data_IF_933089889077
#
_entry.id   IF_933089889077
#
_cell.length_a   1.000
_cell.length_b   1.000
_cell.length_c   1.000
_cell.angle_alpha   90.00
_cell.angle_beta   90.00
_cell.angle_gamma   90.00
#
_symmetry.space_group_name_H-M   'P 1'
#
loop_
_entity.id
_entity.type
_entity.pdbx_description
1 polymer ?
#
# COMPACT_ATOMS: atom_id res chain seq x y z
N UNK A 1 15.61 36.45 23.30
CA UNK A 1 15.57 35.84 24.85
C UNK A 1 15.38 34.49 24.54
N UNK A 2 16.65 33.80 24.42
CA UNK A 2 16.77 32.31 23.86
C UNK A 2 15.55 31.93 23.39
N UNK A 3 16.07 31.26 21.66
CA UNK A 3 15.61 29.80 21.10
C UNK A 3 15.46 28.56 21.74
N UNK A 4 14.87 27.57 21.76
CA UNK A 4 15.29 26.52 22.03
C UNK A 4 14.33 25.60 21.12
N UNK A 5 14.80 25.28 19.96
CA UNK A 5 14.70 24.42 19.16
C UNK A 5 14.72 23.34 20.34
N UNK A 6 13.87 21.92 19.69
CA UNK A 6 14.07 21.05 20.97
C UNK A 6 14.35 19.74 19.82
N UNK A 7 15.53 19.20 19.41
CA UNK A 7 16.25 18.08 18.68
C UNK A 7 16.13 17.01 19.08
N UNK A 8 15.62 16.19 17.87
CA UNK A 8 15.56 14.72 17.96
C UNK A 8 15.55 13.90 19.28
N UNK A 9 14.69 13.24 19.96
CA UNK A 9 14.69 11.90 20.69
C UNK A 9 14.84 10.82 19.60
N UNK A 10 15.62 10.25 19.26
CA UNK A 10 16.71 9.29 19.19
C UNK A 10 18.18 9.10 19.13
N UNK A 11 18.93 9.50 20.28
CA UNK A 11 20.01 8.24 20.42
C UNK A 11 20.22 8.09 21.85
N UNK A 12 20.05 6.74 21.58
CA UNK A 12 19.63 5.02 22.68
C UNK A 12 21.32 5.57 23.59
N UNK A 13 21.07 5.45 25.33
CA UNK A 13 22.11 5.20 25.81
C UNK A 13 22.79 3.72 25.51
N UNK A 14 23.81 3.73 24.41
CA UNK A 14 25.17 2.59 24.46
C UNK A 14 26.37 3.23 23.71
N UNK A 15 26.87 4.69 24.20
CA UNK A 15 28.04 5.05 24.39
C UNK A 15 29.04 5.02 25.21
N UNK A 16 28.68 4.45 25.94
CA UNK A 16 29.32 4.07 27.63
C UNK A 16 29.37 2.95 28.24
N UNK A 17 29.70 2.48 27.41
CA UNK A 17 30.86 1.27 28.12
C UNK A 17 31.94 0.87 27.61
N UNK A 18 32.90 1.48 28.41
CA UNK A 18 34.51 1.10 28.64
C UNK A 18 34.51 -0.23 28.35
N UNK A 19 35.24 -0.45 26.89
CA UNK A 19 35.57 -1.89 26.64
C UNK A 19 36.99 -2.04 26.97
N UNK A 20 37.43 -2.35 28.49
CA UNK A 20 38.67 -2.79 28.79
C UNK A 20 38.86 -3.43 29.45
N UNK A 21 39.41 -4.58 29.74
CA UNK A 21 39.64 -5.56 30.88
C UNK A 21 38.88 -7.25 30.71
N UNK A 22 38.84 -7.77 29.92
CA UNK A 22 39.05 -8.94 30.09
C UNK A 22 40.18 -9.78 29.20
N UNK A 23 41.10 -10.00 29.49
CA UNK A 23 42.33 -11.30 29.14
C UNK A 23 42.13 -11.71 28.07
N UNK A 24 43.16 -11.33 27.49
CA UNK A 24 43.87 -11.29 25.93
C UNK A 24 44.07 -12.67 25.57
N UNK A 25 44.32 -14.03 26.65
CA UNK A 25 44.83 -15.01 26.55
C UNK A 25 43.91 -15.90 26.28
N UNK A 26 42.71 -15.75 26.34
CA UNK A 26 41.64 -16.59 26.23
C UNK A 26 40.91 -16.20 24.47
N UNK A 27 40.77 -15.03 24.69
CA UNK A 27 40.78 -14.85 22.96
C UNK A 27 41.63 -15.48 21.62
N UNK A 28 42.73 -15.42 22.13
CA UNK A 28 43.36 -15.36 21.32
C UNK A 28 43.41 -17.54 20.94
N UNK A 29 43.59 -18.10 22.24
CA UNK A 29 43.08 -19.96 21.94
C UNK A 29 41.81 -19.62 21.44
N UNK A 30 40.83 -19.14 21.35
CA UNK A 30 39.41 -19.32 21.28
C UNK A 30 39.76 -19.09 19.39
N UNK A 31 40.29 -18.02 18.75
CA UNK A 31 40.67 -17.53 17.62
C UNK A 31 41.14 -18.94 17.06
N UNK A 32 42.91 -19.28 17.82
CA UNK A 32 43.26 -20.47 17.16
C UNK A 32 42.85 -21.38 16.66
N UNK A 33 41.80 -22.04 17.78
CA UNK A 33 40.80 -23.12 18.10
C UNK A 33 39.87 -23.26 16.67
N UNK A 34 39.43 -22.16 16.41
CA UNK A 34 38.14 -21.36 15.01
C UNK A 34 39.17 -21.58 13.59
N UNK A 35 40.35 -21.18 13.69
CA UNK A 35 41.08 -21.37 12.53
C UNK A 35 41.50 -22.55 12.27
N UNK A 36 42.04 -23.60 13.12
CA UNK A 36 42.20 -25.07 12.92
C UNK A 36 40.97 -25.99 12.30
N UNK A 37 39.89 -25.20 12.50
CA UNK A 37 38.66 -26.37 11.71
C UNK A 37 38.01 -25.99 10.71
N UNK A 38 38.57 -25.10 10.08
CA UNK A 38 38.08 -24.39 8.88
C UNK A 38 39.22 -25.47 7.97
N UNK A 39 39.75 -26.08 7.56
CA UNK A 39 40.66 -26.63 6.56
C UNK A 39 40.34 -27.65 5.65
N UNK A 40 38.94 -28.36 6.31
CA UNK A 40 38.78 -29.81 5.54
C UNK A 40 37.01 -29.64 5.81
N UNK A 41 36.54 -28.61 5.42
CA UNK A 41 35.03 -28.74 4.87
C UNK A 41 35.00 -28.70 3.28
N UNK A 42 35.43 -29.02 2.64
CA UNK A 42 34.47 -29.24 1.12
C UNK A 42 33.49 -28.47 0.78
N UNK A 43 33.47 -27.56 0.35
CA UNK A 43 32.03 -27.04 0.36
C UNK A 43 31.02 -28.33 -0.62
N UNK A 44 29.81 -28.32 -0.28
CA UNK A 44 28.93 -28.79 -1.28
C UNK A 44 28.28 -27.88 -2.01
N UNK A 45 27.97 -28.18 -3.33
CA UNK A 45 27.64 -27.59 -4.04
C UNK A 45 25.53 -27.27 -3.59
N UNK A 46 25.67 -27.21 -3.09
CA UNK A 46 24.02 -27.04 -2.59
C UNK A 46 23.78 -26.09 -1.50
N UNK A 47 24.68 -25.75 -0.57
CA UNK A 47 24.49 -24.86 0.45
C UNK A 47 24.41 -23.08 -0.02
N UNK A 48 24.58 -23.03 -1.36
CA UNK A 48 24.23 -21.25 -1.81
C UNK A 48 22.94 -21.16 -2.00
N UNK A 49 21.83 -21.61 -2.13
CA UNK A 49 21.21 -21.44 -2.01
C UNK A 49 20.32 -20.87 -1.02
N UNK A 50 20.40 -21.49 0.20
CA UNK A 50 20.16 -21.24 1.39
C UNK A 50 20.64 -20.12 1.93
N UNK A 51 22.17 -19.70 1.44
CA UNK A 51 22.63 -18.54 2.37
C UNK A 51 21.87 -17.12 1.62
N UNK A 52 22.19 -17.43 0.41
CA UNK A 52 21.11 -16.51 -0.85
C UNK A 52 19.65 -16.10 -0.02
N UNK A 53 19.19 -17.32 -0.14
CA UNK A 53 17.51 -16.71 0.81
C UNK A 53 17.71 -16.40 2.35
N UNK A 54 18.57 -16.59 2.78
CA UNK A 54 18.89 -16.02 3.91
C UNK A 54 18.83 -14.52 4.29
N UNK A 55 20.06 -14.19 3.42
CA UNK A 55 20.30 -12.56 3.16
C UNK A 55 18.88 -12.01 2.33
N UNK A 56 18.45 -12.31 1.30
CA UNK A 56 17.18 -11.65 1.06
C UNK A 56 15.89 -11.58 1.99
N UNK A 57 16.02 -12.70 2.66
CA UNK A 57 14.85 -12.62 4.01
C UNK A 57 15.56 -11.47 5.34
N UNK A 58 16.72 -11.37 4.97
CA UNK A 58 16.92 -9.86 6.06
C UNK A 58 16.95 -9.00 5.67
N UNK A 59 16.75 -8.59 4.22
CA UNK A 59 16.78 -7.56 3.46
C UNK A 59 15.36 -6.85 3.51
N UNK A 60 14.31 -7.96 3.09
CA UNK A 60 13.13 -8.04 2.62
C UNK A 60 12.29 -7.82 3.75
N UNK A 61 12.69 -8.62 4.90
CA UNK A 61 11.99 -8.97 5.85
C UNK A 61 10.55 -9.99 5.80
N UNK A 62 10.86 -10.23 4.78
CA UNK A 62 9.64 -11.61 4.36
C UNK A 62 10.43 -13.23 4.24
N UNK A 63 10.22 -14.07 5.23
CA UNK A 63 10.17 -15.45 5.46
C UNK A 63 10.10 -16.22 4.02
N UNK A 64 9.58 -15.50 2.78
CA UNK A 64 8.88 -16.25 1.92
C UNK A 64 10.37 -16.97 1.06
N UNK A 65 11.44 -16.53 1.24
CA UNK A 65 12.53 -16.86 0.29
C UNK A 65 13.06 -18.00 1.03
N UNK A 66 12.99 -18.30 2.63
CA UNK A 66 13.82 -19.28 3.14
C UNK A 66 12.66 -20.63 3.05
N UNK A 67 11.53 -20.51 3.62
CA UNK A 67 10.32 -21.51 3.31
C UNK A 67 10.10 -22.18 2.25
N UNK A 68 10.64 -21.19 0.59
CA UNK A 68 10.97 -21.85 -1.05
C UNK A 68 12.10 -22.90 -0.65
N UNK A 69 13.39 -22.31 -0.20
CA UNK A 69 14.53 -23.14 -0.01
C UNK A 69 14.25 -24.59 0.73
N UNK A 70 13.37 -24.37 1.82
CA UNK A 70 13.19 -25.55 2.69
C UNK A 70 12.40 -26.76 2.16
N UNK A 71 11.20 -26.26 1.47
CA UNK A 71 10.27 -26.79 0.43
C UNK A 71 10.76 -27.60 -0.64
N UNK A 72 11.65 -26.85 -1.23
CA UNK A 72 12.74 -27.39 -2.50
C UNK A 72 13.95 -28.18 -1.70
N UNK A 73 14.29 -28.56 -0.35
CA UNK A 73 14.86 -29.43 0.05
C UNK A 73 14.17 -30.58 0.14
N UNK A 74 13.13 -30.33 1.23
CA UNK A 74 12.53 -31.24 1.32
C UNK A 74 11.83 -32.30 0.22
N UNK A 75 11.63 -31.98 -0.70
CA UNK A 75 10.86 -32.38 -2.01
C UNK A 75 12.23 -33.39 -2.26
N UNK A 76 13.23 -32.83 -3.19
CA UNK A 76 14.17 -33.20 -3.49
C UNK A 76 14.63 -34.49 -2.55
N UNK A 77 15.55 -34.41 -1.06
CA UNK A 77 15.16 -35.43 0.05
C UNK A 77 14.33 -36.63 -0.20
N UNK A 78 12.74 -36.00 0.03
CA UNK A 78 11.59 -37.16 -0.67
C UNK A 78 12.17 -38.14 -1.77
N UNK A 79 12.46 -37.44 -2.92
CA UNK A 79 12.43 -38.14 -4.01
C UNK A 79 13.94 -39.04 -4.71
N UNK A 80 14.43 -38.36 -3.98
CA UNK A 80 16.19 -39.43 -3.33
C UNK A 80 15.93 -40.33 -2.72
N UNK A 81 14.95 -40.37 -1.31
CA UNK A 81 14.71 -41.71 -0.85
C UNK A 81 13.75 -42.52 -1.59
N UNK A 82 13.12 -42.21 -2.60
CA UNK A 82 12.29 -43.03 -3.00
C UNK A 82 12.71 -43.80 -4.71
N UNK A 83 14.24 -43.56 -4.69
CA UNK A 83 15.04 -43.78 -5.81
C UNK A 83 14.89 -43.02 -7.36
N UNK A 84 14.05 -41.22 -7.05
CA UNK A 84 14.06 -40.55 -8.27
C UNK A 84 14.89 -39.66 -8.07
N UNK A 85 15.29 -39.32 -9.29
CA UNK A 85 16.38 -38.50 -9.99
C UNK A 85 15.96 -37.42 -9.11
N UNK A 86 17.09 -36.17 -8.99
CA UNK A 86 16.72 -34.95 -8.83
C UNK A 86 16.03 -34.31 -10.04
N UNK A 87 15.30 -33.00 -9.64
CA UNK A 87 14.34 -32.34 -10.50
C UNK A 87 15.49 -31.34 -11.92
N UNK A 88 15.37 -32.27 -12.57
CA UNK A 88 16.21 -31.56 -13.96
C UNK A 88 14.88 -30.68 -14.39
N UNK A 89 14.63 -29.09 -14.52
CA UNK A 89 13.81 -28.27 -15.19
C UNK A 89 14.28 -27.91 -16.64
N UNK A 90 14.30 -28.62 -17.53
CA UNK A 90 14.88 -28.77 -18.98
C UNK A 90 13.72 -27.19 -19.21
N UNK A 91 14.21 -25.94 -19.43
CA UNK A 91 13.73 -24.99 -20.61
C UNK A 91 13.92 -24.74 -21.77
N UNK A 92 13.45 -25.62 -22.24
CA UNK A 92 13.01 -25.24 -23.94
C UNK A 92 12.51 -24.17 -23.98
N UNK A 93 13.25 -23.60 -25.31
CA UNK A 93 12.85 -22.38 -25.73
C UNK A 93 11.35 -22.41 -26.46
N UNK A 94 10.54 -21.63 -26.14
CA UNK A 94 9.39 -21.53 -26.95
C UNK A 94 9.35 -21.87 -28.19
N UNK A 95 9.31 -22.64 -29.04
CA UNK A 95 9.08 -22.42 -30.85
C UNK A 95 8.16 -21.40 -31.34
N UNK A 96 9.17 -20.57 -32.00
CA UNK A 96 8.09 -19.65 -32.71
C UNK A 96 7.36 -20.21 -33.65
N UNK A 97 6.05 -20.62 -33.61
CA UNK A 97 5.61 -21.06 -34.69
C UNK A 97 5.14 -20.12 -35.50
N UNK A 98 5.49 -20.06 -36.83
CA UNK A 98 4.51 -19.18 -37.57
C UNK A 98 3.42 -19.14 -37.80
N UNK A 99 2.77 -17.91 -37.70
CA UNK A 99 1.55 -17.17 -37.77
C UNK A 99 1.21 -17.97 -39.10
N UNK A 100 0.03 -18.56 -39.14
CA UNK A 100 -0.66 -18.71 -40.38
C UNK A 100 -1.38 -17.15 -40.53
N UNK A 101 -1.89 -17.48 -42.15
CA UNK A 101 -2.47 -15.78 -42.15
C UNK A 101 -3.96 -15.28 -41.53
N UNK A 102 -4.62 -16.91 -41.57
CA UNK A 102 -5.72 -16.62 -40.90
C UNK A 102 -5.36 -15.87 -39.28
N UNK A 103 -4.63 -16.27 -38.95
CA UNK A 103 -4.33 -15.81 -37.41
C UNK A 103 -3.73 -14.35 -37.45
N UNK A 104 -3.03 -13.63 -38.21
CA UNK A 104 -2.63 -12.69 -39.01
C UNK A 104 -4.52 -11.68 -38.85
N UNK A 105 -4.90 -12.24 -39.50
CA UNK A 105 -5.96 -11.15 -39.98
C UNK A 105 -6.92 -11.34 -38.69
N UNK A 106 -7.18 -12.14 -37.88
CA UNK A 106 -7.92 -11.62 -36.44
C UNK A 106 -6.65 -11.53 -35.88
N UNK A 107 -5.71 -10.94 -35.66
CA UNK A 107 -4.71 -10.02 -34.83
C UNK A 107 -5.33 -9.00 -34.72
N UNK A 108 -5.31 -8.23 -36.61
CA UNK A 108 -5.14 -7.45 -37.01
C UNK A 108 -6.92 -6.51 -36.47
N UNK A 109 -7.87 -7.56 -36.93
CA UNK A 109 -9.24 -7.25 -36.27
C UNK A 109 -9.40 -6.61 -34.79
N UNK A 110 -9.36 -7.98 -33.86
CA UNK A 110 -8.95 -7.77 -32.39
C UNK A 110 -7.98 -6.07 -32.18
N UNK A 111 -6.50 -5.72 -33.06
CA UNK A 111 -6.29 -4.56 -32.53
C UNK A 111 -6.99 -3.61 -33.17
N UNK A 112 -7.93 -3.44 -34.27
CA UNK A 112 -8.71 -2.38 -34.47
C UNK A 112 -9.83 -1.93 -33.53
N UNK A 113 -10.51 -3.47 -33.11
CA UNK A 113 -11.28 -3.66 -32.11
C UNK A 113 -10.88 -3.00 -30.87
N UNK A 114 -9.64 -2.92 -30.17
CA UNK A 114 -8.90 -2.88 -29.09
C UNK A 114 -9.27 -1.19 -29.35
N UNK A 115 -8.46 -0.67 -30.47
CA UNK A 115 -7.87 0.74 -31.11
C UNK A 115 -9.69 1.68 -30.37
N UNK A 116 -10.84 0.77 -31.10
CA UNK A 116 -12.12 1.74 -30.92
C UNK A 116 -12.59 1.74 -29.67
N UNK A 117 -12.53 0.29 -29.28
CA UNK A 117 -12.91 0.40 -27.10
C UNK A 117 -12.57 1.27 -26.68
N UNK A 118 -10.46 1.60 -26.53
CA UNK A 118 -9.88 2.34 -25.78
C UNK A 118 -10.39 3.60 -25.88
N UNK A 119 -10.51 4.07 -27.61
CA UNK A 119 -10.92 5.70 -27.83
C UNK A 119 -12.08 5.88 -27.21
N UNK A 120 -13.28 4.12 -27.12
CA UNK A 120 -14.93 5.04 -26.76
C UNK A 120 -14.27 5.03 -25.03
N UNK A 121 -13.40 4.44 -24.57
CA UNK A 121 -13.17 4.10 -23.02
C UNK A 121 -12.91 5.89 -23.10
N UNK A 122 -11.81 6.51 -23.54
CA UNK A 122 -10.94 7.47 -23.19
C UNK A 122 -12.25 8.51 -23.34
N UNK A 123 -12.73 8.56 -24.20
CA UNK A 123 -14.23 9.49 -24.40
C UNK A 123 -15.43 9.38 -23.18
N UNK A 124 -15.79 8.35 -22.92
CA UNK A 124 -16.60 8.85 -21.78
C UNK A 124 -15.76 8.98 -20.35
N UNK A 125 -14.26 8.80 -20.72
CA UNK A 125 -13.80 9.42 -19.40
C UNK A 125 -13.97 10.90 -18.97
N UNK A 126 -13.95 11.24 -20.45
CA UNK A 126 -13.65 12.77 -20.71
C UNK A 126 -15.37 13.60 -20.47
N UNK A 127 -16.14 12.24 -21.28
CA UNK A 127 -17.28 13.05 -21.24
C UNK A 127 -18.21 13.54 -19.76
N UNK A 128 -17.66 12.51 -18.84
CA UNK A 128 -17.92 12.59 -17.52
C UNK A 128 -17.38 13.85 -16.53
N UNK A 129 -16.68 14.67 -16.68
CA UNK A 129 -16.56 15.78 -16.31
C UNK A 129 -17.07 17.02 -16.39
N UNK A 130 -17.81 17.34 -17.59
CA UNK A 130 -18.22 17.96 -17.70
C UNK A 130 -19.95 17.91 -17.42
N UNK A 131 -20.53 16.74 -17.02
CA UNK A 131 -21.71 16.15 -16.83
C UNK A 131 -21.73 16.62 -14.92
N UNK A 132 -20.40 15.88 -14.00
CA UNK A 132 -20.54 16.21 -13.44
C UNK A 132 -19.90 17.95 -12.89
N UNK A 133 -19.36 18.80 -13.65
CA UNK A 133 -19.40 20.29 -13.25
C UNK A 133 -20.44 20.95 -13.22
N UNK A 134 -21.84 20.52 -14.55
CA UNK A 134 -22.63 20.87 -14.34
C UNK A 134 -23.81 20.80 -13.33
N UNK A 135 -23.66 19.71 -12.79
CA UNK A 135 -24.46 18.83 -11.50
C UNK A 135 -23.74 19.90 -10.40
N UNK A 136 -22.57 19.94 -10.36
CA UNK A 136 -22.32 20.57 -8.67
C UNK A 136 -22.65 21.87 -9.16
N UNK A 137 -22.05 22.86 -10.32
CA UNK A 137 -23.33 24.03 -10.60
C UNK A 137 -24.17 24.37 -10.13
N UNK A 138 -25.51 23.49 -10.71
CA UNK A 138 -27.12 23.27 -10.32
C UNK A 138 -27.12 23.06 -8.60
N UNK A 139 -26.52 22.45 -8.43
CA UNK A 139 -26.76 22.28 -6.71
C UNK A 139 -26.17 23.05 -6.12
N UNK A 140 -25.11 23.97 -6.41
CA UNK A 140 -24.67 25.01 -5.72
C UNK A 140 -25.46 26.35 -6.22
N UNK A 141 -26.44 26.99 -6.99
CA UNK A 141 -27.12 27.55 -7.23
C UNK A 141 -28.36 27.37 -6.35
N UNK A 142 -28.83 26.00 -6.79
CA UNK A 142 -29.97 25.87 -5.55
C UNK A 142 -29.69 25.61 -3.98
N UNK A 143 -28.49 25.50 -3.58
CA UNK A 143 -28.02 25.67 -2.66
C UNK A 143 -27.80 27.43 -2.11
N UNK A 144 -27.40 28.30 -2.66
CA UNK A 144 -27.60 29.57 -2.81
C UNK A 144 -28.81 30.53 -2.58
N UNK A 145 -29.70 29.83 -3.58
CA UNK A 145 -31.19 29.84 -3.62
C UNK A 145 -32.19 29.59 -2.20
N UNK A 146 -31.85 28.34 -1.51
CA UNK A 146 -32.62 28.12 -0.18
C UNK A 146 -31.90 28.87 0.55
N UNK A 147 -30.71 28.96 0.95
CA UNK A 147 -29.69 30.13 2.05
C UNK A 147 -30.71 31.15 1.89
N UNK A 148 -30.87 32.02 0.99
CA UNK A 148 -31.35 32.89 0.70
C UNK A 148 -33.01 32.91 1.40
N UNK A 149 -33.52 32.00 1.12
CA UNK A 149 -35.09 32.24 1.25
C UNK A 149 -35.14 31.58 2.54
N UNK A 150 -34.55 30.76 2.97
CA UNK A 150 -33.89 30.56 4.61
C UNK A 150 -33.86 31.97 5.54
N UNK A 151 -32.96 32.51 5.07
CA UNK A 151 -32.55 34.29 5.49
C UNK A 151 -33.85 35.05 5.65
N UNK A 152 -34.70 34.64 4.32
CA UNK A 152 -35.58 35.95 4.23
C UNK A 152 -36.98 35.25 5.63
N UNK A 153 -37.26 34.16 5.41
CA UNK A 153 -37.89 33.48 6.43
C UNK A 153 -38.08 34.11 7.73
N UNK A 154 -36.48 33.64 7.81
CA UNK A 154 -35.80 34.22 9.81
C UNK A 154 -35.99 35.55 9.76
N UNK A 155 -35.86 36.12 8.70
CA UNK A 155 -36.38 37.71 9.29
C UNK A 155 -37.41 37.99 8.89
N UNK A 156 -38.54 37.55 8.23
CA UNK A 156 -39.92 37.80 8.92
C UNK A 156 -40.84 37.31 9.55
N UNK A 157 -39.85 35.97 10.33
CA UNK A 157 -40.46 35.39 11.20
C UNK A 157 -40.33 36.50 12.38
N UNK A 158 -38.74 36.59 12.90
CA UNK A 158 -38.29 37.71 13.92
C UNK A 158 -39.03 38.85 13.49
N UNK A 159 -39.25 39.22 12.62
CA UNK A 159 -40.01 40.71 12.21
C UNK A 159 -41.41 40.34 12.98
N UNK A 160 -42.42 39.40 12.53
CA UNK A 160 -43.36 38.86 13.20
C UNK A 160 -43.55 38.80 14.82
N UNK A 161 -42.32 38.30 14.55
CA UNK A 161 -42.48 38.03 16.25
C UNK A 161 -42.02 38.91 17.32
N UNK A 162 -41.72 40.11 16.80
CA UNK A 162 -41.13 41.86 17.35
C UNK A 162 -42.59 42.15 17.34
N UNK A 163 -43.17 42.11 16.20
CA UNK A 163 -44.46 43.05 16.28
C UNK A 163 -45.59 42.47 17.15
N UNK A 164 -45.74 40.69 17.38
CA UNK A 164 -46.57 40.27 18.61
C UNK A 164 -45.67 40.99 19.91
N UNK A 165 -44.70 40.27 20.33
CA UNK A 165 -43.80 40.90 21.30
C UNK A 165 -44.33 42.60 21.67
N UNK A 166 -44.11 43.54 20.63
CA UNK A 166 -44.95 44.58 21.09
C UNK A 166 -46.08 44.70 21.37
N UNK A 167 -47.18 44.44 20.57
CA UNK A 167 -48.46 44.42 20.82
C UNK A 167 -48.44 43.51 22.59
N UNK A 168 -48.04 42.62 22.81
CA UNK A 168 -48.50 41.72 24.00
C UNK A 168 -47.49 43.02 24.97
N UNK A 169 -47.01 43.94 25.14
CA UNK A 169 -46.67 44.80 26.27
C UNK A 169 -47.68 45.88 26.51
N UNK A 170 -48.73 45.99 25.60
CA UNK A 170 -49.62 47.20 25.48
C UNK A 170 -51.26 46.21 25.62
N UNK A 171 -51.10 44.93 25.35
CA UNK A 171 -52.48 44.34 26.13
C UNK A 171 -52.28 42.84 26.04
N UNK A 172 -52.23 42.53 27.88
CA UNK A 172 -51.51 41.51 28.02
C UNK A 172 -52.86 40.52 28.02
N UNK A 173 -54.03 40.90 27.02
CA UNK A 173 -54.72 39.35 27.23
C UNK A 173 -55.22 38.82 26.27
N UNK A 174 -54.79 38.10 25.49
CA UNK A 174 -55.23 36.93 25.29
C UNK A 174 -54.80 35.37 25.71
N UNK A 175 -55.63 35.13 26.35
CA UNK A 175 -55.42 33.55 27.02
C UNK A 175 -55.54 32.85 25.77
N UNK A 176 -54.81 32.54 24.61
CA UNK A 176 -54.82 31.54 23.55
C UNK A 176 -55.58 29.83 24.26
N UNK A 177 -56.59 29.22 24.73
CA UNK A 177 -56.95 28.40 25.02
C UNK A 177 -56.77 27.48 24.29
N UNK A 178 -55.27 27.13 24.40
CA UNK A 178 -54.70 25.70 23.46
C UNK A 178 -55.70 24.77 23.58
N UNK A 179 -56.60 23.82 22.45
CA UNK A 179 -57.34 22.98 22.71
C UNK A 179 -56.85 21.87 21.72
#
# INVERSE_FOLDING_TARGET
MLDFESPSLWMTPLDNYPMSVLETEEADKFMEATFFYDAELKPSEQTDGFAEATLTALETGELTPLVKEELKYTIQSRRLANGQSELGVEFTEPEQGQLTEEEKEKIVKRREQNKLAARRFRQRRRAKGPVYAKEVNELEADNTRKLAEIRRLRKERDELQAMLHNHLLVCPTVTIQTG
#
